data_IF_024608155145
#
_entry.id   IF_024608155145
#
_cell.length_a   1.000
_cell.length_b   1.000
_cell.length_c   1.000
_cell.angle_alpha   90.00
_cell.angle_beta   90.00
_cell.angle_gamma   90.00
#
_symmetry.space_group_name_H-M   'P 1'
#
loop_
_entity.id
_entity.type
_entity.pdbx_description
1 polymer ?
#
# COMPACT_ATOMS: atom_id res chain seq x y z
N UNK A 1 21.50 -10.37 34.82
CA UNK A 1 20.71 -9.00 34.79
C UNK A 1 19.45 -9.06 33.59
N UNK A 2 18.42 -9.93 33.25
CA UNK A 2 18.04 -10.04 32.11
C UNK A 2 17.21 -8.19 31.69
N UNK A 3 18.07 -7.59 30.42
CA UNK A 3 17.62 -6.58 29.51
C UNK A 3 16.03 -7.20 29.66
N UNK A 4 14.74 -7.12 30.00
CA UNK A 4 13.52 -6.89 29.83
C UNK A 4 13.65 -6.07 28.31
N UNK A 5 14.22 -6.33 27.14
CA UNK A 5 13.83 -5.34 26.10
C UNK A 5 11.98 -5.59 25.94
N UNK A 6 11.86 -4.45 26.65
CA UNK A 6 10.69 -3.85 26.11
C UNK A 6 10.21 -3.89 24.61
N UNK A 7 10.22 -4.50 24.10
CA UNK A 7 9.99 -4.75 22.20
C UNK A 7 8.55 -3.76 22.14
N UNK A 8 8.46 -2.50 21.69
CA UNK A 8 7.39 -1.33 21.85
C UNK A 8 6.97 -2.08 20.65
N UNK A 9 5.72 -2.76 20.90
CA UNK A 9 4.49 -3.29 19.80
C UNK A 9 4.39 -1.70 18.85
N UNK A 10 5.23 -1.73 17.83
CA UNK A 10 5.14 -0.93 16.63
C UNK A 10 3.84 -0.87 16.25
N UNK A 11 3.09 0.24 16.18
CA UNK A 11 1.56 0.33 16.34
C UNK A 11 1.23 0.80 14.47
N UNK A 12 0.64 0.11 13.70
CA UNK A 12 0.63 0.15 12.44
C UNK A 12 0.22 1.73 11.90
N UNK A 13 -0.27 2.64 12.79
CA UNK A 13 0.03 3.75 12.68
C UNK A 13 1.65 4.73 12.46
N UNK A 14 2.28 3.90 13.18
CA UNK A 14 3.50 4.51 12.74
C UNK A 14 4.09 3.84 12.18
N UNK A 15 4.02 2.80 11.58
CA UNK A 15 4.46 1.99 10.09
C UNK A 15 3.89 2.97 9.14
N UNK A 16 2.78 3.09 9.00
CA UNK A 16 2.01 4.28 8.11
C UNK A 16 2.25 5.38 7.72
N UNK A 17 2.55 5.63 9.32
CA UNK A 17 3.07 7.57 8.89
C UNK A 17 4.78 7.42 8.58
N UNK A 18 5.69 6.37 8.39
CA UNK A 18 6.49 6.27 7.44
C UNK A 18 6.62 6.21 5.86
N UNK A 19 5.41 5.41 5.69
CA UNK A 19 4.65 5.19 4.53
C UNK A 19 4.49 6.53 3.54
N UNK A 20 3.76 7.20 4.51
CA UNK A 20 3.15 8.11 3.73
C UNK A 20 4.54 9.39 3.46
N UNK A 21 5.30 9.64 4.24
CA UNK A 21 6.35 10.24 4.31
C UNK A 21 6.98 9.74 3.24
N UNK A 22 7.72 8.73 2.73
CA UNK A 22 8.21 8.57 1.65
C UNK A 22 7.78 8.21 0.34
N UNK A 23 6.29 8.06 0.36
CA UNK A 23 5.22 8.49 -0.78
C UNK A 23 5.33 10.25 -1.16
N UNK A 24 4.79 10.85 -0.02
CA UNK A 24 5.27 12.87 -0.20
C UNK A 24 6.45 12.84 -1.40
N UNK A 25 7.64 12.44 -0.35
CA UNK A 25 8.95 12.42 -1.07
C UNK A 25 8.93 11.87 -2.24
N UNK A 26 8.24 10.32 -2.96
CA UNK A 26 8.13 10.00 -4.36
C UNK A 26 7.61 11.36 -4.92
N UNK A 27 6.16 12.07 -4.64
CA UNK A 27 5.57 12.33 -5.39
C UNK A 27 6.37 13.92 -5.74
N UNK A 28 7.24 14.33 -4.53
CA UNK A 28 8.08 15.40 -5.24
C UNK A 28 9.07 15.48 -5.61
N UNK A 29 9.62 14.20 -6.12
CA UNK A 29 11.00 13.97 -6.81
C UNK A 29 10.78 12.69 -7.75
N UNK A 30 9.34 12.85 -8.07
CA UNK A 30 9.57 11.56 -9.66
C UNK A 30 10.35 10.94 -10.34
N UNK A 31 11.02 12.17 -10.83
CA UNK A 31 11.75 12.67 -12.34
C UNK A 31 13.14 12.61 -11.55
N UNK A 32 13.46 12.72 -10.20
CA UNK A 32 14.89 12.73 -9.67
C UNK A 32 15.68 11.47 -8.92
N UNK A 33 17.16 11.53 -9.50
CA UNK A 33 17.97 10.17 -9.26
C UNK A 33 17.53 9.98 -7.41
N UNK A 34 17.37 11.14 -6.96
CA UNK A 34 16.99 10.80 -5.13
C UNK A 34 15.56 9.78 -4.52
N UNK A 35 14.53 9.77 -5.74
CA UNK A 35 13.80 9.04 -5.61
C UNK A 35 13.77 7.35 -5.41
N UNK A 36 14.81 7.21 -6.12
CA UNK A 36 15.28 6.07 -6.01
C UNK A 36 15.21 5.28 -4.22
N UNK A 37 16.10 6.16 -3.52
CA UNK A 37 16.45 6.32 -1.92
C UNK A 37 15.07 6.62 -1.54
N UNK A 38 13.83 6.65 -1.54
CA UNK A 38 12.60 7.23 -0.96
C UNK A 38 11.69 5.84 -1.26
N UNK A 39 11.93 5.03 -2.92
CA UNK A 39 11.29 4.04 -3.16
C UNK A 39 11.89 3.04 -2.30
N UNK A 40 13.12 2.67 -2.04
CA UNK A 40 13.83 1.14 -1.87
C UNK A 40 13.42 1.55 0.26
N UNK A 41 13.25 2.74 0.63
CA UNK A 41 13.06 2.77 1.79
C UNK A 41 11.32 2.21 2.09
N UNK A 42 10.05 3.13 0.67
CA UNK A 42 8.95 2.80 1.28
C UNK A 42 8.88 1.33 1.16
N UNK A 43 9.35 0.56 0.11
CA UNK A 43 9.34 -0.87 -0.16
C UNK A 43 9.58 -2.20 0.90
N UNK A 44 10.55 -1.47 1.65
CA UNK A 44 11.29 -2.30 2.98
C UNK A 44 10.12 -2.05 4.02
N UNK A 45 9.57 -0.56 4.09
CA UNK A 45 8.69 -0.65 5.05
C UNK A 45 7.64 -0.56 4.81
N UNK A 46 6.75 -0.89 3.47
CA UNK A 46 5.67 -1.77 3.66
C UNK A 46 5.88 -3.19 3.85
N UNK A 47 7.06 -4.18 3.32
CA UNK A 47 7.18 -5.39 3.96
C UNK A 47 7.45 -5.55 5.56
N UNK A 48 7.77 -4.97 5.89
CA UNK A 48 7.99 -5.02 7.49
C UNK A 48 6.48 -4.37 8.40
N UNK A 49 5.58 -3.78 7.63
CA UNK A 49 4.14 -3.99 7.60
C UNK A 49 4.02 -4.85 7.80
N UNK A 50 4.13 -5.45 6.59
CA UNK A 50 3.45 -7.39 6.59
C UNK A 50 3.44 -8.15 7.64
N UNK A 51 5.27 -8.38 7.64
CA UNK A 51 6.03 -8.85 8.80
C UNK A 51 5.65 -9.15 10.13
N UNK A 52 4.92 -7.82 10.30
CA UNK A 52 4.58 -7.33 11.87
C UNK A 52 2.79 -7.35 12.00
N UNK A 53 2.23 -7.52 10.76
CA UNK A 53 0.73 -7.32 10.61
C UNK A 53 0.28 -7.60 9.61
N UNK A 54 0.49 -9.17 9.62
CA UNK A 54 0.49 -10.26 8.34
C UNK A 54 -1.46 -10.16 8.28
N UNK A 55 -1.98 -10.24 8.96
CA UNK A 55 -3.56 -10.44 9.36
C UNK A 55 -4.58 -8.85 9.22
N UNK A 56 -3.80 -7.78 9.31
CA UNK A 56 -4.43 -6.36 9.11
C UNK A 56 -4.96 -6.03 7.70
N UNK A 57 -6.37 -5.95 7.73
CA UNK A 57 -6.77 -5.43 6.42
C UNK A 57 -5.84 -4.98 5.27
N UNK A 58 -5.59 -3.60 6.48
CA UNK A 58 -4.92 -2.38 6.07
C UNK A 58 -3.22 -3.11 5.14
N UNK A 59 -2.94 -3.93 5.75
CA UNK A 59 -1.95 -4.91 4.75
C UNK A 59 -2.07 -5.13 3.71
N UNK A 60 -3.33 -5.54 3.78
CA UNK A 60 -3.31 -6.06 2.75
C UNK A 60 -3.10 -5.01 1.17
N UNK A 61 -4.17 -3.53 1.33
CA UNK A 61 -3.98 -2.60 0.12
C UNK A 61 -2.40 -2.08 0.36
N UNK A 62 -1.75 -1.66 1.50
CA UNK A 62 -0.29 -1.60 1.20
C UNK A 62 0.58 -2.83 0.71
N UNK A 63 0.19 -4.62 0.96
CA UNK A 63 1.08 -5.51 0.19
C UNK A 63 0.70 -5.13 -1.62
N UNK A 64 -0.95 -4.68 -1.96
CA UNK A 64 -1.21 -4.96 -3.26
C UNK A 64 -0.88 -3.22 -3.68
N UNK A 65 -0.37 -2.71 -3.37
CA UNK A 65 0.66 -1.14 -3.74
C UNK A 65 2.44 -1.69 -3.57
N UNK A 66 2.31 -2.58 -3.05
CA UNK A 66 3.82 -2.86 -2.82
C UNK A 66 4.24 -3.66 -4.31
N UNK A 67 3.34 -4.56 -4.60
CA UNK A 67 3.49 -5.60 -5.81
C UNK A 67 3.43 -4.51 -6.71
N UNK A 68 2.58 -3.41 -7.19
CA UNK A 68 2.46 -2.51 -8.18
C UNK A 68 3.58 -1.75 -8.50
N UNK A 69 4.67 -1.59 -7.28
CA UNK A 69 5.60 -0.64 -7.36
C UNK A 69 6.98 -1.72 -7.50
N UNK A 70 6.82 -2.87 -6.66
CA UNK A 70 8.33 -3.43 -6.85
C UNK A 70 8.44 -4.57 -8.02
N UNK A 71 7.17 -4.67 -9.07
CA UNK A 71 7.27 -5.80 -10.35
C UNK A 71 8.25 -4.63 -10.98
N UNK A 72 8.81 -5.34 -11.83
CA UNK A 72 9.78 -4.73 -12.28
C UNK A 72 10.60 -3.40 -12.21
N UNK A 73 10.47 -2.83 -11.23
CA UNK A 73 11.07 -1.60 -10.51
C UNK A 73 9.86 -0.10 -11.19
N UNK A 74 8.65 -0.73 -11.37
CA UNK A 74 7.43 0.19 -12.00
C UNK A 74 7.27 1.69 -11.17
N UNK A 75 7.77 1.73 -9.79
CA UNK A 75 8.00 2.94 -9.56
C UNK A 75 8.58 3.86 -10.02
N UNK A 76 9.03 3.66 -11.11
CA UNK A 76 9.68 4.67 -11.54
C UNK A 76 8.90 5.49 -12.59
N UNK A 77 7.85 4.56 -13.21
CA UNK A 77 6.42 4.94 -13.97
C UNK A 77 5.80 5.99 -13.64
N UNK A 78 5.98 5.99 -12.70
CA UNK A 78 4.32 6.64 -11.76
C UNK A 78 4.72 7.91 -11.90
N UNK A 79 3.96 9.14 -11.64
CA UNK A 79 3.98 10.42 -11.52
C UNK A 79 3.24 11.01 -10.12
N UNK A 80 4.05 12.10 -9.91
CA UNK A 80 3.66 12.61 -8.20
C UNK A 80 1.71 12.58 -8.64
N UNK A 81 1.26 12.88 -9.53
CA UNK A 81 -0.32 12.87 -8.87
C UNK A 81 -1.02 11.74 -8.44
N UNK A 82 -0.44 10.70 -8.53
CA UNK A 82 -0.94 9.03 -8.69
C UNK A 82 0.06 9.03 -7.62
N UNK A 83 1.41 9.00 -7.14
CA UNK A 83 1.71 8.85 -5.14
C UNK A 83 0.80 10.07 -4.77
N UNK A 84 0.47 11.64 -4.84
CA UNK A 84 -0.56 11.86 -4.12
C UNK A 84 -2.00 11.25 -3.99
N UNK A 85 -2.54 10.51 -5.03
CA UNK A 85 -3.80 9.77 -5.07
C UNK A 85 -3.82 8.77 -3.55
N UNK A 86 -2.49 7.47 -3.82
CA UNK A 86 -2.21 7.01 -2.82
C UNK A 86 -2.24 7.34 -1.49
N UNK A 87 -1.26 8.85 -1.79
CA UNK A 87 -1.48 9.42 0.47
C UNK A 87 -2.74 9.30 0.54
N UNK A 88 -3.66 10.29 -0.15
CA UNK A 88 -4.95 10.76 0.43
C UNK A 88 -5.69 9.04 0.96
N UNK A 89 -5.83 8.10 -0.63
CA UNK A 89 -6.66 7.18 -0.21
C UNK A 89 -5.89 6.22 1.64
N UNK A 90 -4.66 6.19 1.60
CA UNK A 90 -3.71 5.16 2.86
C UNK A 90 -4.28 6.04 3.90
N UNK A 91 -4.21 7.53 3.83
CA UNK A 91 -4.57 8.48 5.15
C UNK A 91 -5.91 8.58 5.43
N UNK A 92 -7.18 8.31 4.16
CA UNK A 92 -8.58 8.03 4.52
C UNK A 92 -8.72 6.70 5.29
N UNK A 93 -8.12 5.35 4.69
CA UNK A 93 -8.27 3.96 5.01
C UNK A 93 -7.99 4.47 6.82
N UNK A 94 -6.23 4.52 6.71
CA UNK A 94 -6.15 4.65 8.34
C UNK A 94 -6.55 5.01 9.92
N UNK A 95 -7.35 5.61 9.31
CA UNK A 95 -8.08 6.55 10.30
C UNK A 95 -9.56 5.87 10.12
N UNK A 96 -9.95 4.94 9.88
CA UNK A 96 -11.66 4.09 10.25
C UNK A 96 -10.88 3.56 11.29
N UNK A 97 -12.25 2.65 12.20
CA UNK A 97 -12.07 2.52 13.55
C UNK A 97 -12.13 0.82 12.54
N UNK A 98 -12.56 0.37 11.99
CA UNK A 98 -12.76 -0.56 11.43
C UNK A 98 -12.37 -0.70 9.84
N UNK A 99 -11.74 -1.66 9.20
CA UNK A 99 -11.51 -1.76 8.10
C UNK A 99 -11.98 -3.49 7.44
N UNK A 100 -13.17 -3.55 6.67
CA UNK A 100 -13.29 -4.44 6.37
C UNK A 100 -13.51 -4.71 4.91
N UNK A 101 -13.59 -6.28 4.70
CA UNK A 101 -13.23 -6.67 3.12
C UNK A 101 -13.90 -5.90 1.72
N UNK A 102 -14.96 -5.38 2.49
CA UNK A 102 -15.62 -4.46 0.77
C UNK A 102 -14.65 -3.28 1.02
N UNK A 103 -14.31 -2.84 2.07
CA UNK A 103 -13.28 -1.28 2.59
C UNK A 103 -11.91 -1.46 1.56
N UNK A 104 -11.39 -2.72 1.83
CA UNK A 104 -9.87 -3.50 1.04
C UNK A 104 -10.35 -2.95 -0.17
N UNK A 105 -11.07 -4.05 -0.70
CA UNK A 105 -11.46 -4.06 -2.29
C UNK A 105 -11.84 -2.61 -2.82
N UNK A 106 -12.64 -2.06 -2.02
CA UNK A 106 -12.87 -0.49 -2.92
C UNK A 106 -11.29 -0.02 -3.06
N UNK A 107 -10.37 -0.01 -1.73
CA UNK A 107 -9.22 0.46 -1.78
C UNK A 107 -8.31 -0.19 -2.85
N UNK A 108 -8.45 -1.25 -2.87
CA UNK A 108 -7.74 -1.69 -4.30
C UNK A 108 -8.13 -1.56 -5.80
N UNK A 109 -9.29 -1.29 -5.98
CA UNK A 109 -10.32 -0.60 -7.05
C UNK A 109 -9.64 0.67 -7.12
N UNK A 110 -9.33 1.61 -5.82
CA UNK A 110 -9.28 2.61 -6.27
C UNK A 110 -7.54 2.92 -6.49
N UNK A 111 -6.76 2.21 -5.93
CA UNK A 111 -5.34 2.00 -6.15
C UNK A 111 -5.26 1.67 -7.84
N UNK A 112 -6.66 0.40 -8.48
CA UNK A 112 -6.13 0.17 -10.40
C UNK A 112 -6.51 1.41 -10.68
N UNK A 113 -7.70 2.26 -10.27
CA UNK A 113 -8.49 3.07 -10.80
C UNK A 113 -7.19 4.36 -10.78
N UNK A 114 -6.33 4.54 -10.07
CA UNK A 114 -5.25 5.30 -10.64
C UNK A 114 -3.89 5.23 -10.83
N UNK A 115 -4.43 3.72 -11.43
CA UNK A 115 -3.38 3.46 -12.71
C UNK A 115 -2.25 2.62 -12.23
N UNK A 116 -2.11 1.92 -11.08
CA UNK A 116 -1.21 0.87 -10.52
C UNK A 116 -1.93 -0.27 -10.72
N UNK A 117 -1.30 -1.44 -11.07
CA UNK A 117 -0.96 -2.53 -11.30
C UNK A 117 -1.23 -3.14 -9.94
N UNK A 118 -2.08 -3.69 -9.49
CA UNK A 118 -2.02 -4.30 -8.47
C UNK A 118 -2.05 -6.56 -8.11
N UNK A 119 -1.99 -6.32 -9.52
CA UNK A 119 -1.88 -7.53 -9.88
C UNK A 119 -0.80 -8.11 -11.22
N UNK A 120 0.81 -7.75 -10.72
CA UNK A 120 1.10 -7.46 -12.13
C UNK A 120 1.78 -8.84 -12.45
N UNK A 121 1.73 -10.21 -12.22
CA UNK A 121 2.10 -11.30 -11.87
C UNK A 121 1.05 -11.88 -13.09
N UNK A 122 0.78 -11.64 -13.88
CA UNK A 122 -0.83 -12.17 -14.98
C UNK A 122 -2.09 -12.47 -14.60
N UNK A 123 -2.24 -12.31 -13.22
CA UNK A 123 -3.90 -12.75 -12.60
C UNK A 123 -4.86 -11.17 -13.28
N UNK A 124 -5.30 -11.47 -14.28
CA UNK A 124 -6.39 -10.97 -14.83
C UNK A 124 -7.62 -11.21 -13.72
N UNK A 125 -8.01 -10.32 -13.19
CA UNK A 125 -9.20 -10.49 -12.20
C UNK A 125 -10.56 -10.09 -13.48
N UNK A 126 -11.03 -10.76 -14.04
CA UNK A 126 -12.45 -11.05 -14.89
C UNK A 126 -13.00 -10.05 -14.24
N UNK A 127 -13.31 -8.41 -15.22
CA UNK A 127 -14.19 -7.72 -14.73
C UNK A 127 -15.59 -8.57 -14.70
N UNK A 128 -16.76 -9.38 -15.59
CA UNK A 128 -17.15 -10.38 -15.45
C UNK A 128 -17.67 -10.66 -14.58
N UNK A 129 -16.75 -10.55 -13.29
CA UNK A 129 -17.54 -11.19 -11.94
C UNK A 129 -18.31 -10.51 -11.12
N UNK A 130 -18.90 -9.08 -12.26
CA UNK A 130 -20.13 -8.31 -11.36
C UNK A 130 -21.46 -9.13 -10.95
N UNK A 131 -21.11 -10.00 -9.73
CA UNK A 131 -22.51 -9.86 -9.10
C UNK A 131 -23.56 -10.96 -9.73
N UNK A 132 -23.77 -12.12 -9.23
CA UNK A 132 -24.40 -12.95 -9.70
C UNK A 132 -25.09 -13.29 -8.00
N UNK A 133 -26.28 -12.89 -7.67
CA UNK A 133 -26.83 -12.65 -6.68
C UNK A 133 -26.80 -14.42 -6.44
N UNK A 134 -26.79 -14.46 -5.08
CA UNK A 134 -27.56 -15.58 -4.38
C UNK A 134 -28.91 -15.36 -4.41
N UNK A 135 -29.39 -16.93 -5.36
CA UNK A 135 -30.57 -16.82 -5.65
C UNK A 135 -30.69 -18.35 -5.04
N UNK A 136 -31.12 -18.85 -3.58
CA UNK A 136 -31.84 -20.03 -2.96
C UNK A 136 -31.18 -21.39 -2.87
#
# INVERSE_FOLDING_TARGET
>A
MNVEQTVKEVSGIEITKAILVDLEKLASNSSEPIAAVYADNLLRTMHSMHDKLPFDPYTEVVMALYDALFFQNRWIDYNASQYRGVCDLLTSLVNQEIINNSSVEDAILTLENLGFDTLPFGVTLDKSLDRNEEQE
#
